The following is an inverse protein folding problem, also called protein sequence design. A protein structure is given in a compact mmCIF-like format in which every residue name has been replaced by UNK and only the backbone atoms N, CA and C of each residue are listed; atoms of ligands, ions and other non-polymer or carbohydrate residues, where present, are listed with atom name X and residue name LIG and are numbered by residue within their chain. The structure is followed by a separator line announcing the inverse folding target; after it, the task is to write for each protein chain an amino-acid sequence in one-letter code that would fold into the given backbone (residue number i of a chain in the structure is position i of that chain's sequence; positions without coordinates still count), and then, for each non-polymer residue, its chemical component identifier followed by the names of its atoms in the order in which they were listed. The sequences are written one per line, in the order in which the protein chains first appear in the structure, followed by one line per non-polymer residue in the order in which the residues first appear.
data_IF_275307449325
#
_entry.id   IF_275307449325
#
_cell.length_a   1.000
_cell.length_b   1.000
_cell.length_c   1.000
_cell.angle_alpha   90.00
_cell.angle_beta   90.00
_cell.angle_gamma   90.00
#
_symmetry.space_group_name_H-M   'P 1'
#
loop_
_entity.id
_entity.type
_entity.pdbx_description
1 polymer ?
#
# COMPACT_ATOMS: atom_id res chain seq x y z
N UNK A 1 -0.04 2.43 3.95
CA UNK A 1 0.62 2.86 4.45
C UNK A 1 1.33 4.44 4.28
N UNK A 2 1.60 4.87 3.47
CA UNK A 2 2.28 6.22 3.09
C UNK A 2 1.55 7.27 3.25
N UNK A 3 0.04 7.10 2.82
CA UNK A 3 -1.09 7.92 3.61
C UNK A 3 -0.30 8.21 5.19
N UNK A 4 -0.54 7.32 6.12
CA UNK A 4 -0.76 7.34 7.47
C UNK A 4 0.69 8.24 7.84
N UNK A 5 1.75 7.51 7.63
CA UNK A 5 3.08 8.36 7.44
C UNK A 5 2.85 9.79 7.49
N UNK A 6 2.35 10.06 6.60
CA UNK A 6 1.84 11.79 5.99
C UNK A 6 1.13 11.88 6.93
N UNK A 7 -0.13 11.41 7.24
CA UNK A 7 -0.76 12.19 8.28
C UNK A 7 -0.37 12.17 9.49
N UNK A 8 0.59 11.43 10.55
CA UNK A 8 1.45 11.30 11.23
C UNK A 8 2.50 12.41 11.43
N UNK A 9 2.82 12.47 10.29
CA UNK A 9 3.94 14.19 10.10
C UNK A 9 5.38 13.02 9.65
N UNK A 10 5.67 12.19 9.54
CA UNK A 10 6.78 11.39 9.05
C UNK A 10 7.13 11.62 8.12
N UNK A 11 6.03 11.87 6.77
CA UNK A 11 6.35 12.32 5.35
C UNK A 11 5.78 13.67 5.14
N UNK A 12 6.01 14.09 4.03
CA UNK A 12 5.23 15.67 4.02
C UNK A 12 3.89 15.61 4.34
N UNK A 13 3.16 15.91 4.90
CA UNK A 13 1.87 16.08 4.99
C UNK A 13 0.76 15.92 3.72
N UNK A 14 1.52 16.70 2.73
CA UNK A 14 0.75 17.17 1.50
C UNK A 14 0.79 15.96 0.81
N UNK A 15 1.55 14.73 1.07
CA UNK A 15 2.33 13.39 0.41
C UNK A 15 3.14 13.52 -1.03
N UNK A 16 3.35 15.52 -0.85
CA UNK A 16 4.05 15.35 -2.67
C UNK A 16 5.83 15.35 -2.24
N UNK A 17 6.19 15.42 -3.41
CA UNK A 17 7.58 15.50 -3.03
C UNK A 17 8.80 14.31 -2.38
N UNK A 18 8.25 13.19 -2.12
CA UNK A 18 9.03 11.96 -1.09
C UNK A 18 10.21 11.72 -2.40
N UNK A 19 11.25 12.25 -1.34
CA UNK A 19 12.57 11.70 -1.56
C UNK A 19 12.53 10.46 -0.93
N UNK A 20 14.06 9.48 -1.63
CA UNK A 20 14.32 8.79 -0.68
C UNK A 20 14.81 9.08 0.66
N UNK A 21 15.52 9.73 0.86
CA UNK A 21 15.99 9.81 2.27
C UNK A 21 14.90 10.25 3.26
N UNK A 22 13.79 11.60 2.33
CA UNK A 22 12.68 11.59 3.60
C UNK A 22 11.56 10.39 3.58
N UNK A 23 12.07 9.11 2.66
CA UNK A 23 11.30 7.78 2.94
C UNK A 23 11.87 7.31 3.93
N UNK A 24 12.91 7.23 3.60
CA UNK A 24 14.33 6.08 4.52
C UNK A 24 14.06 6.85 6.26
N UNK A 25 14.00 8.30 6.46
CA UNK A 25 14.17 8.75 7.82
C UNK A 25 12.39 8.63 8.41
N UNK A 26 11.71 8.56 7.26
CA UNK A 26 10.04 8.64 7.55
C UNK A 26 9.62 7.20 7.94
N UNK A 27 10.53 5.92 7.51
CA UNK A 27 10.10 4.47 8.03
C UNK A 27 11.03 4.47 9.00
N UNK A 28 11.93 4.70 9.05
CA UNK A 28 12.92 4.26 10.36
C UNK A 28 12.17 5.39 11.92
N UNK A 29 11.72 6.34 11.73
CA UNK A 29 11.33 7.35 12.74
C UNK A 29 9.35 6.43 12.84
N UNK A 30 8.84 6.43 12.08
CA UNK A 30 7.84 5.26 12.29
C UNK A 30 7.61 4.02 12.92
N UNK A 31 8.50 3.33 11.91
CA UNK A 31 8.68 1.68 11.91
C UNK A 31 9.69 0.99 12.25
N UNK A 32 10.26 1.77 12.66
CA UNK A 32 12.30 1.45 12.80
C UNK A 32 12.75 0.46 11.14
N UNK A 33 12.21 0.82 10.38
CA UNK A 33 12.82 -0.08 9.17
C UNK A 33 13.95 0.55 9.01
N UNK A 34 15.29 -0.28 8.65
CA UNK A 34 16.67 -0.10 8.55
C UNK A 34 16.47 0.44 6.73
N UNK A 35 17.56 1.01 6.67
CA UNK A 35 17.85 1.70 5.41
C UNK A 35 17.55 1.22 4.03
N UNK A 36 18.20 -0.07 3.91
CA UNK A 36 18.02 -1.43 3.07
C UNK A 36 16.58 -1.43 2.68
N UNK A 37 15.95 -1.95 3.45
CA UNK A 37 14.27 -1.99 3.18
C UNK A 37 13.97 -0.59 2.86
N UNK A 38 13.49 0.00 3.45
CA UNK A 38 13.52 1.33 3.58
C UNK A 38 14.02 2.55 1.73
N UNK A 39 14.49 1.67 1.57
CA UNK A 39 15.54 2.18 0.12
C UNK A 39 14.77 0.74 -0.56
N UNK A 40 14.30 0.11 -0.78
CA UNK A 40 13.42 -0.67 -1.82
C UNK A 40 12.40 -0.65 -1.34
N UNK A 41 11.60 0.14 -0.76
CA UNK A 41 10.82 0.74 -0.67
C UNK A 41 10.22 1.96 -1.51
N UNK A 42 11.37 2.60 -1.34
CA UNK A 42 11.18 3.80 -2.37
C UNK A 42 11.55 3.35 -3.83
N UNK A 43 12.54 2.43 -4.25
CA UNK A 43 12.45 1.43 -5.73
C UNK A 43 11.25 1.12 -6.22
N UNK A 44 10.03 1.09 -5.49
CA UNK A 44 9.34 0.23 -5.88
C UNK A 44 8.20 1.97 -5.62
N UNK A 45 8.77 2.76 -5.01
CA UNK A 45 6.85 3.94 -5.24
C UNK A 45 7.50 4.84 -6.42
N UNK A 46 9.05 4.89 -6.36
CA UNK A 46 9.39 6.02 -7.79
C UNK A 46 8.80 5.57 -9.09
N UNK A 47 8.55 4.39 -9.37
CA UNK A 47 8.39 4.02 -10.83
C UNK A 47 7.06 4.22 -10.91
N UNK A 48 6.02 4.47 -9.96
CA UNK A 48 5.07 5.48 -10.39
C UNK A 48 4.93 6.63 -10.94
N UNK A 49 6.43 7.39 -10.86
CA UNK A 49 6.49 8.60 -11.13
C UNK A 49 6.36 8.64 -12.80
N UNK A 50 5.77 9.38 -13.28
CA UNK A 50 6.03 9.03 -14.89
C UNK A 50 7.07 9.96 -15.24
N UNK A 51 7.85 10.35 -14.47
CA UNK A 51 8.65 11.22 -15.07
C UNK A 51 10.22 10.09 -15.02
N UNK A 52 10.86 10.39 -16.34
CA UNK A 52 12.25 8.90 -16.45
C UNK A 52 13.26 9.90 -15.26
N UNK A 53 13.78 8.91 -14.74
CA UNK A 53 14.48 8.75 -13.84
C UNK A 53 14.17 9.64 -12.83
N UNK A 54 13.03 9.78 -12.10
CA UNK A 54 12.98 10.45 -11.34
C UNK A 54 13.23 10.27 -9.75
N UNK A 55 13.28 11.05 -8.76
CA UNK A 55 14.86 11.09 -7.64
C UNK A 55 13.58 11.17 -6.74
N UNK A 56 12.06 11.29 -6.73
CA UNK A 56 11.29 11.32 -5.76
C UNK A 56 10.19 10.94 -6.76
N UNK A 57 8.84 10.91 -5.91
CA UNK A 57 7.43 10.28 -5.99
C UNK A 57 6.47 11.50 -4.86
N UNK A 58 4.90 11.26 -5.53
CA UNK A 58 3.89 11.60 -5.20
C UNK A 58 2.90 10.61 -4.91
N UNK A 59 2.47 10.35 -3.54
CA UNK A 59 1.27 10.31 -3.15
C UNK A 59 -0.02 9.81 -4.27
N UNK A 60 -0.51 9.47 -5.11
CA UNK A 60 -1.92 9.39 -5.94
C UNK A 60 -2.77 9.25 -5.48
N UNK A 61 -4.02 10.23 -5.54
CA UNK A 61 -5.57 9.59 -5.33
C UNK A 61 -5.94 9.62 -6.78
N UNK A 62 -7.06 8.39 -6.90
CA UNK A 62 -7.32 7.86 -7.74
C UNK A 62 -9.07 8.28 -7.84
N UNK A 63 -9.54 9.49 -8.59
CA UNK A 63 -10.49 9.92 -7.97
C UNK A 63 -11.75 9.62 -9.15
N UNK A 64 -11.81 8.05 -9.39
CA UNK A 64 -13.20 7.59 -9.81
C UNK A 64 -14.33 7.12 -9.23
N UNK A 65 -14.37 7.02 -8.23
CA UNK A 65 -15.38 6.23 -7.14
C UNK A 65 -15.58 7.13 -6.01
N UNK A 66 -15.30 8.82 -5.97
CA UNK A 66 -14.99 9.12 -4.93
C UNK A 66 -13.59 9.19 -4.28
N UNK A 67 -13.72 9.39 -3.30
CA UNK A 67 -12.16 9.92 -2.60
C UNK A 67 -11.76 8.55 -2.28
N UNK A 68 -11.01 7.84 -2.98
CA UNK A 68 -10.38 6.73 -2.99
C UNK A 68 -9.21 6.70 -2.12
N UNK A 69 -8.92 7.51 -0.95
CA UNK A 69 -8.64 7.78 0.18
C UNK A 69 -9.47 8.08 1.27
N UNK A 70 -10.46 7.53 1.24
CA UNK A 70 -11.35 7.10 2.43
C UNK A 70 -11.46 6.14 2.50
N UNK A 71 -11.32 5.28 3.60
CA UNK A 71 -11.48 3.76 3.79
C UNK A 71 -12.89 3.69 3.72
N UNK A 72 -13.01 2.62 2.66
CA UNK A 72 -14.05 1.81 2.51
C UNK A 72 -14.47 0.32 3.03
N UNK A 73 -15.71 0.48 4.03
CA UNK A 73 -15.40 -0.62 5.16
C UNK A 73 -15.59 -2.49 4.35
N UNK A 74 -16.76 -1.79 3.50
CA UNK A 74 -17.68 -2.49 2.37
C UNK A 74 -16.42 -3.28 1.22
N UNK A 75 -15.39 -2.48 0.79
CA UNK A 75 -14.43 -3.15 -0.03
C UNK A 75 -13.33 -3.73 0.57
N UNK A 76 -12.71 -3.46 2.16
CA UNK A 76 -12.33 -3.97 2.85
C UNK A 76 -12.61 -5.12 3.64
N UNK A 77 -14.19 -5.47 4.05
CA UNK A 77 -14.63 -6.42 4.43
C UNK A 77 -14.55 -7.72 2.99
N UNK A 78 -14.62 -7.55 1.47
CA UNK A 78 -14.75 -8.03 0.53
C UNK A 78 -13.20 -8.54 0.56
N UNK A 79 -12.37 -7.88 0.46
CA UNK A 79 -11.13 -8.35 0.88
C UNK A 79 -10.97 -9.40 1.74
N UNK A 80 -10.80 -9.12 3.30
CA UNK A 80 -10.87 -9.82 4.40
C UNK A 80 -11.60 -11.62 3.94
N UNK A 81 -12.52 -11.70 3.03
CA UNK A 81 -12.91 -12.89 3.09
C UNK A 81 -12.44 -13.61 2.48
N UNK A 82 -11.29 -13.47 2.30
CA UNK A 82 -10.02 -14.14 1.29
C UNK A 82 -8.75 -14.57 2.37
N UNK A 83 -8.71 -14.09 4.02
CA UNK A 83 -8.33 -14.33 5.01
C UNK A 83 -8.66 -15.05 5.90
N UNK A 84 -8.62 -16.52 5.58
CA UNK A 84 -8.95 -17.21 6.05
C UNK A 84 -8.26 -18.09 7.31
N UNK A 85 -7.22 -16.99 7.99
CA UNK A 85 -6.34 -18.09 8.96
C UNK A 85 -5.91 -16.38 9.51
N UNK A 86 -5.53 -16.69 11.00
CA UNK A 86 -4.62 -16.06 11.91
C UNK A 86 -3.55 -15.11 11.23
N UNK A 87 -2.42 -16.00 10.91
CA UNK A 87 -1.61 -15.75 10.02
C UNK A 87 -2.14 -15.71 8.70
N UNK A 88 -1.56 -14.71 7.56
CA UNK A 88 -1.57 -14.38 6.02
C UNK A 88 -0.93 -15.20 5.74
N UNK A 89 -1.09 -15.42 4.32
CA UNK A 89 0.18 -16.56 3.52
C UNK A 89 -0.02 -15.14 2.61
N UNK A 90 0.67 -15.61 1.69
CA UNK A 90 1.15 -14.50 0.43
C UNK A 90 -0.09 -15.19 -0.68
N UNK A 91 -0.20 -16.36 -0.60
CA UNK A 91 -1.32 -16.96 -1.49
C UNK A 91 -2.88 -16.30 -1.22
N UNK A 92 -3.38 -15.73 0.31
CA UNK A 92 -4.63 -15.29 0.75
C UNK A 92 -4.42 -13.75 0.58
N UNK A 93 -3.27 -12.98 -0.09
CA UNK A 93 -3.26 -12.08 0.04
C UNK A 93 -2.85 -11.53 -1.53
N UNK A 94 -2.67 -12.37 -2.44
CA UNK A 94 -2.36 -12.40 -3.40
C UNK A 94 -4.02 -12.78 -4.36
N UNK A 95 -4.76 -13.45 -3.54
CA UNK A 95 -5.83 -13.79 -3.94
C UNK A 95 -7.62 -12.65 -3.62
N UNK A 96 -7.30 -12.29 -2.39
CA UNK A 96 -7.95 -10.75 -2.34
C UNK A 96 -7.70 -9.64 -2.93
N UNK A 97 -6.22 -9.38 -3.35
CA UNK A 97 -5.94 -8.73 -4.77
C UNK A 97 -6.26 -8.50 -6.03
N UNK A 98 -6.80 -10.06 -6.77
CA UNK A 98 -7.34 -10.46 -7.80
C UNK A 98 -8.65 -10.29 -7.86
N UNK A 99 -9.42 -10.69 -6.63
CA UNK A 99 -10.57 -10.74 -6.41
C UNK A 99 -11.28 -8.86 -6.64
N UNK A 100 -10.56 -7.97 -6.21
CA UNK A 100 -10.53 -6.61 -6.15
C UNK A 100 -10.67 -6.02 -7.63
N UNK A 101 -9.80 -6.75 -8.28
CA UNK A 101 -8.87 -6.92 -9.75
C UNK A 101 -10.21 -6.80 -10.73
N UNK A 102 -10.48 -8.02 -10.34
CA UNK A 102 -12.40 -9.19 -10.76
C UNK A 102 -13.02 -8.17 -10.77
N UNK A 103 -13.80 -7.72 -9.62
CA UNK A 103 -14.52 -6.41 -9.48
C UNK A 103 -14.55 -5.36 -10.25
N UNK A 104 -13.47 -4.63 -9.97
CA UNK A 104 -12.97 -3.54 -10.72
C UNK A 104 -13.23 -3.72 -12.16
N UNK A 105 -12.59 -4.60 -12.62
CA UNK A 105 -12.97 -4.70 -14.40
C UNK A 105 -14.04 -5.23 -14.80
N UNK A 106 -15.00 -6.26 -14.07
CA UNK A 106 -16.13 -5.94 -13.99
C UNK A 106 -17.55 -5.55 -14.08
N UNK A 107 -16.94 -3.72 -13.30
CA UNK A 107 -18.02 -2.94 -12.75
C UNK A 107 -17.57 -0.98 -13.12
N UNK A 108 -16.16 -1.32 -13.61
CA UNK A 108 -16.13 0.15 -13.66
C UNK A 108 -15.45 0.36 -15.76
N UNK A 109 -16.59 1.03 -16.16
CA UNK A 109 -16.00 0.81 -16.98
C UNK A 109 -14.97 1.88 -17.61
N UNK A 110 -14.49 2.64 -16.91
CA UNK A 110 -13.09 3.27 -17.47
C UNK A 110 -11.98 2.79 -16.51
N UNK A 111 -12.03 0.82 -16.46
CA UNK A 111 -10.89 0.48 -15.51
C UNK A 111 -9.52 0.69 -16.69
N UNK A 112 -8.88 0.86 -15.96
CA UNK A 112 -7.48 0.53 -16.84
C UNK A 112 -6.02 0.07 -15.27
N UNK A 113 -5.38 -0.53 -16.18
CA UNK A 113 -4.55 -1.42 -15.48
C UNK A 113 -3.11 -1.78 -16.44
N UNK A 114 -2.40 -0.76 -16.41
CA UNK A 114 -1.37 -0.67 -16.99
C UNK A 114 0.08 -1.39 -16.17
N UNK A 115 0.74 -2.34 -16.98
CA UNK A 115 2.59 -2.77 -16.05
C UNK A 115 2.86 -1.94 -15.43
N UNK A 116 2.99 -0.83 -15.59
CA UNK A 116 3.16 0.36 -13.98
C UNK A 116 2.24 0.36 -12.90
N UNK A 117 0.55 -0.30 -13.26
CA UNK A 117 0.00 -0.22 -12.21
C UNK A 117 0.26 -1.78 -11.30
N UNK A 118 0.67 -2.54 -12.18
CA UNK A 118 0.74 -3.87 -11.90
C UNK A 118 1.95 -3.97 -11.20
N UNK A 119 3.01 -3.39 -11.03
CA UNK A 119 4.02 -3.46 -10.32
C UNK A 119 4.13 -2.43 -8.72
N UNK A 120 3.74 -1.40 -9.04
CA UNK A 120 2.74 -0.68 -7.72
C UNK A 120 2.01 -1.39 -6.84
N UNK A 121 1.30 -2.20 -7.17
CA UNK A 121 0.08 -2.90 -6.72
C UNK A 121 0.52 -3.92 -6.17
N UNK A 122 1.29 -4.63 -6.99
CA UNK A 122 2.35 -5.59 -6.10
C UNK A 122 3.07 -5.55 -4.60
N UNK A 123 3.67 -3.84 -4.30
CA UNK A 123 4.11 -3.34 -3.61
C UNK A 123 3.32 -3.26 -2.60
N UNK A 124 1.94 -2.56 -2.87
CA UNK A 124 0.74 -2.51 -1.84
C UNK A 124 0.62 -4.01 -1.14
N UNK A 125 0.73 -5.12 -1.87
CA UNK A 125 0.32 -6.24 -1.41
C UNK A 125 1.82 -6.91 -0.81
N UNK A 126 2.84 -6.63 -0.75
CA UNK A 126 4.31 -7.13 -0.14
C UNK A 126 4.13 -5.93 1.52
N UNK A 127 3.50 -4.87 1.24
CA UNK A 127 3.86 -4.43 2.37
C UNK A 127 3.38 -4.41 3.71
N UNK A 128 2.81 -5.00 3.98
CA UNK A 128 1.97 -5.53 5.63
C UNK A 128 2.89 -6.65 5.87
N UNK A 129 3.54 -7.24 4.86
CA UNK A 129 4.31 -8.33 5.31
C UNK A 129 5.73 -7.82 5.58
N UNK A 130 6.28 -6.58 5.26
CA UNK A 130 7.29 -5.82 4.86
C UNK A 130 7.41 -5.26 6.54
N UNK A 131 5.98 -4.83 6.42
CA UNK A 131 6.25 -3.89 7.54
C UNK A 131 5.89 -4.97 8.70
N UNK A 132 4.92 -5.51 9.01
CA UNK A 132 4.85 -6.59 10.35
C UNK A 132 5.17 -7.91 10.02
N UNK A 133 5.13 -8.48 9.18
CA UNK A 133 5.57 -9.49 8.67
C UNK A 133 7.33 -10.14 8.72
N UNK A 134 7.01 -11.65 7.97
CA UNK A 134 7.99 -12.35 7.98
C UNK A 134 8.79 -11.60 6.45
N UNK A 135 9.53 -11.21 6.13
CA UNK A 135 9.89 -11.14 4.72
C UNK A 135 10.48 -12.45 3.77
N UNK A 136 10.46 -13.88 4.20
CA UNK A 136 10.93 -14.49 3.91
C UNK A 136 10.13 -15.92 3.67
N UNK A 137 8.87 -15.83 4.85
CA UNK A 137 7.98 -16.67 4.55
C UNK A 137 7.23 -16.04 3.77
N UNK A 138 7.04 -14.78 3.44
CA UNK A 138 5.87 -13.88 3.30
C UNK A 138 4.42 -13.66 4.24
N UNK A 139 4.80 -14.20 4.98
CA UNK A 139 3.74 -14.09 6.24
C UNK A 139 3.90 -13.22 7.32
N UNK A 140 2.13 -12.82 7.58
CA UNK A 140 1.77 -11.51 8.39
C UNK A 140 0.64 -11.89 9.45
N UNK A 141 0.64 -10.85 10.71
CA UNK A 141 -0.26 -11.22 11.43
C UNK A 141 -1.83 -10.83 11.25
N UNK A 142 -3.09 -11.37 11.21
CA UNK A 142 -4.26 -10.70 10.38
C UNK A 142 -4.19 -9.43 11.18
N UNK A 143 -4.57 -9.59 12.67
CA UNK A 143 -4.80 -8.38 13.28
C UNK A 143 -4.18 -7.23 13.03
N UNK A 144 -2.62 -7.40 12.81
CA UNK A 144 -1.83 -6.16 12.80
C UNK A 144 -2.35 -5.15 11.22
N UNK A 145 -2.47 -6.25 10.18
CA UNK A 145 -2.77 -5.43 9.07
C UNK A 145 -4.20 -5.31 9.31
N UNK A 146 -5.33 -6.00 9.66
CA UNK A 146 -6.76 -5.60 10.21
C UNK A 146 -6.28 -3.95 10.78
N UNK A 147 -5.99 -3.93 12.01
CA UNK A 147 -5.51 -2.54 12.53
C UNK A 147 -5.17 -1.60 12.06
N UNK A 148 -4.20 -1.91 10.94
CA UNK A 148 -3.23 -0.80 9.92
C UNK A 148 -4.31 -0.57 8.66
N UNK A 149 -5.53 -0.84 8.57
CA UNK A 149 -5.99 -0.69 7.06
C UNK A 149 -7.19 -0.12 7.86
N UNK A 150 -7.90 -0.64 8.97
CA UNK A 150 -9.37 -0.64 9.56
C UNK A 150 -9.49 0.52 10.40
N UNK A 151 -8.35 0.97 11.48
CA UNK A 151 -8.52 1.67 12.17
C UNK A 151 -8.08 2.92 11.86
N UNK A 152 -6.66 2.62 11.51
CA UNK A 152 -5.81 4.27 11.06
C UNK A 152 -6.54 5.02 9.79
N UNK A 153 -7.01 3.84 8.93
CA UNK A 153 -7.52 3.96 7.51
C UNK A 153 -9.28 5.06 7.64
N UNK A 154 -9.85 5.09 8.75
CA UNK A 154 -10.87 5.71 9.10
C UNK A 154 -10.85 6.95 9.96
N UNK A 155 -9.54 7.24 9.59
CA UNK A 155 -9.49 8.66 10.47
C UNK A 155 -9.30 9.77 9.39
N UNK A 156 -9.00 9.00 7.98
CA UNK A 156 -8.80 10.10 6.90
C UNK A 156 -10.30 10.76 5.84
#
# INVERSE_FOLDING_TARGET
MMNTLANHGFLPHDGKNITRETLIEGLHDALNFNSSLSSLMFDMGVVANPKPNATYFTLRTDDFFGSNHIFNETIFNETKAYWTSETLTPAMLANSKIARQINSKAYNPTYKFSSMTEQFSLGEVAAPVIAFGNSTSGEVNRTLVEYFFGECGQLS
#
